data_IF_373802731652
#
_entry.id   IF_373802731652
#
_cell.length_a   1.000
_cell.length_b   1.000
_cell.length_c   1.000
_cell.angle_alpha   90.00
_cell.angle_beta   90.00
_cell.angle_gamma   90.00
#
_symmetry.space_group_name_H-M   'P 1'
#
loop_
_entity.id
_entity.type
_entity.pdbx_description
1 polymer ?
#
# COMPACT_ATOMS: atom_id res chain seq x y z
N UNK A 1 27.07 -14.92 63.23
CA UNK A 1 27.54 -15.28 62.33
C UNK A 1 26.29 -15.96 61.67
N UNK A 2 25.17 -15.36 61.77
CA UNK A 2 23.97 -15.76 60.71
C UNK A 2 23.84 -15.41 59.51
N UNK A 3 23.81 -16.84 58.73
CA UNK A 3 23.92 -16.33 57.35
C UNK A 3 22.23 -16.13 56.85
N UNK A 4 21.96 -14.70 56.06
CA UNK A 4 20.99 -14.82 55.67
C UNK A 4 20.37 -15.49 54.35
N UNK A 5 19.02 -16.08 54.08
CA UNK A 5 18.73 -16.64 53.02
C UNK A 5 18.79 -16.34 52.27
N UNK A 6 19.61 -15.68 51.02
CA UNK A 6 20.13 -15.88 49.51
C UNK A 6 18.57 -16.14 48.68
N UNK A 7 17.38 -15.17 48.35
CA UNK A 7 16.54 -14.79 48.11
C UNK A 7 16.92 -15.38 46.64
N UNK A 8 16.62 -16.72 46.25
CA UNK A 8 16.55 -17.28 44.66
C UNK A 8 15.42 -16.39 44.46
N UNK A 9 15.67 -15.14 43.33
CA UNK A 9 14.72 -14.50 42.47
C UNK A 9 13.92 -15.24 41.61
N UNK A 10 12.49 -15.66 41.91
CA UNK A 10 12.04 -16.32 40.83
C UNK A 10 12.38 -15.35 39.53
N UNK A 11 12.72 -16.66 38.29
CA UNK A 11 12.69 -15.80 36.76
C UNK A 11 11.24 -15.05 36.27
N UNK A 12 11.64 -13.32 36.09
CA UNK A 12 10.65 -12.53 35.60
C UNK A 12 9.73 -14.18 34.90
N UNK A 13 8.19 -14.10 34.91
CA UNK A 13 7.58 -14.29 34.39
C UNK A 13 7.34 -13.90 33.41
N UNK A 14 7.15 -14.02 32.15
CA UNK A 14 6.92 -13.17 31.02
C UNK A 14 5.60 -13.25 30.33
N UNK A 15 5.24 -11.85 30.56
CA UNK A 15 3.53 -11.35 30.72
C UNK A 15 3.77 -11.50 28.89
N UNK A 16 2.01 -11.72 28.64
CA UNK A 16 1.59 -11.76 27.62
C UNK A 16 1.66 -10.13 26.63
N UNK A 17 1.86 -9.03 27.43
CA UNK A 17 1.82 -7.38 27.02
C UNK A 17 3.56 -8.04 26.81
N UNK A 18 4.47 -8.02 27.65
CA UNK A 18 5.93 -8.02 27.43
C UNK A 18 6.10 -8.71 26.28
N UNK A 19 5.95 -10.27 25.64
CA UNK A 19 5.68 -10.63 24.69
C UNK A 19 5.46 -10.00 23.32
N UNK A 20 4.47 -9.50 23.63
CA UNK A 20 3.55 -8.79 22.41
C UNK A 20 4.48 -7.46 21.73
N UNK A 21 5.26 -6.91 23.20
CA UNK A 21 6.20 -5.61 22.91
C UNK A 21 7.30 -6.02 22.07
N UNK A 22 8.07 -7.03 22.73
CA UNK A 22 9.25 -7.59 22.41
C UNK A 22 8.89 -7.51 20.47
N UNK A 23 8.12 -8.70 20.58
CA UNK A 23 7.66 -9.04 18.98
C UNK A 23 7.44 -7.70 17.73
N UNK A 24 6.75 -6.71 18.86
CA UNK A 24 6.95 -5.83 17.44
C UNK A 24 8.09 -4.22 17.51
N UNK A 25 9.30 -4.84 18.12
CA UNK A 25 10.24 -4.18 18.84
C UNK A 25 11.03 -5.19 17.43
N UNK A 26 11.00 -6.55 17.26
CA UNK A 26 11.92 -7.47 16.71
C UNK A 26 11.31 -7.01 15.27
N UNK A 27 10.66 -6.10 14.35
CA UNK A 27 10.10 -6.08 13.21
C UNK A 27 10.85 -5.14 13.10
N UNK A 28 11.44 -5.38 11.46
CA UNK A 28 12.41 -4.29 11.14
C UNK A 28 11.41 -2.78 10.10
N UNK A 29 10.12 -3.61 9.87
CA UNK A 29 9.57 -2.73 8.88
C UNK A 29 8.86 -1.84 9.94
N UNK A 30 8.76 -0.41 9.12
CA UNK A 30 7.79 0.72 10.11
C UNK A 30 6.23 0.37 10.10
N UNK A 31 5.87 -0.06 8.42
CA UNK A 31 4.75 -0.18 8.25
C UNK A 31 3.89 -1.44 9.16
N UNK A 32 4.79 -2.80 8.89
CA UNK A 32 4.37 -3.92 9.56
C UNK A 32 4.01 -3.86 10.75
N UNK A 33 5.12 -2.80 11.71
CA UNK A 33 4.75 -2.19 12.94
C UNK A 33 3.40 -1.84 13.09
N UNK A 34 3.11 -0.90 12.19
CA UNK A 34 2.02 -0.13 12.63
C UNK A 34 0.73 -1.45 12.42
N UNK A 35 1.00 -1.90 11.64
CA UNK A 35 0.08 -2.93 10.81
C UNK A 35 -0.62 -4.03 12.16
N UNK A 36 0.95 -4.82 12.60
CA UNK A 36 0.66 -5.33 13.48
C UNK A 36 0.42 -5.02 15.04
N UNK A 37 0.75 -4.23 15.50
CA UNK A 37 0.47 -3.21 16.54
C UNK A 37 -0.94 -3.38 16.95
N UNK A 38 -1.37 -2.99 15.69
CA UNK A 38 -3.51 -2.74 16.15
C UNK A 38 -4.09 -4.42 16.54
N UNK A 39 -3.27 -5.11 15.66
CA UNK A 39 -3.91 -6.63 15.43
C UNK A 39 -3.65 -7.32 17.33
N UNK A 40 -2.10 -6.99 17.45
CA UNK A 40 -2.03 -7.45 18.50
C UNK A 40 -2.22 -6.90 20.09
N UNK A 41 -2.11 -6.09 20.42
CA UNK A 41 -2.63 -4.91 21.11
C UNK A 41 -4.03 -4.97 21.62
N UNK A 42 -4.69 -4.88 20.10
CA UNK A 42 -6.20 -4.86 20.87
C UNK A 42 -6.69 -6.24 20.75
N UNK A 43 -5.98 -7.54 20.52
CA UNK A 43 -6.35 -8.79 21.18
C UNK A 43 -6.01 -9.45 22.27
N UNK A 44 -4.98 -8.44 22.67
CA UNK A 44 -4.54 -8.58 23.90
C UNK A 44 -5.50 -7.99 24.76
N UNK A 45 -5.79 -6.54 24.58
CA UNK A 45 -6.84 -5.76 25.71
C UNK A 45 -7.95 -6.68 25.43
N UNK A 46 -8.72 -6.87 24.78
CA UNK A 46 -9.76 -7.74 25.01
C UNK A 46 -9.76 -9.06 25.73
N UNK A 47 -8.24 -9.78 25.60
CA UNK A 47 -8.61 -11.05 26.32
C UNK A 47 -8.44 -10.37 28.34
N UNK A 48 -8.02 -9.48 28.10
CA UNK A 48 -7.57 -8.70 29.33
C UNK A 48 -9.10 -8.13 30.01
N UNK A 49 -10.17 -7.90 29.45
CA UNK A 49 -11.41 -7.37 29.34
C UNK A 49 -12.08 -8.28 30.02
N UNK A 50 -11.77 -9.43 29.56
CA UNK A 50 -13.01 -10.45 29.80
C UNK A 50 -12.09 -11.22 30.92
N UNK A 51 -11.17 -11.46 31.22
CA UNK A 51 -10.77 -11.75 32.85
C UNK A 51 -10.39 -10.70 33.84
N UNK A 52 -10.56 -9.80 33.45
CA UNK A 52 -10.06 -8.45 34.07
C UNK A 52 -8.93 -7.97 34.31
N UNK A 53 -8.27 -6.39 34.24
CA UNK A 53 -7.28 -5.84 33.63
C UNK A 53 -5.99 -6.23 34.63
N UNK A 54 -5.32 -7.44 33.40
CA UNK A 54 -4.07 -8.45 34.01
C UNK A 54 -3.09 -7.83 33.39
N UNK A 55 -2.35 -6.77 33.24
CA UNK A 55 -1.20 -6.27 33.13
C UNK A 55 -0.05 -7.61 32.97
N UNK A 56 -0.02 -8.36 33.80
CA UNK A 56 0.82 -8.82 34.63
C UNK A 56 0.47 -10.53 34.42
N UNK A 57 -0.13 -10.94 32.66
CA UNK A 57 -0.82 -11.94 32.84
C UNK A 57 0.34 -12.54 32.37
N UNK A 58 0.27 -14.08 32.79
CA UNK A 58 1.84 -14.71 31.99
C UNK A 58 1.33 -15.62 31.02
N UNK A 59 2.42 -14.85 30.09
CA UNK A 59 1.84 -16.13 28.81
C UNK A 59 1.74 -17.20 28.66
N UNK A 60 2.35 -17.90 29.67
CA UNK A 60 1.69 -19.52 29.70
C UNK A 60 0.70 -20.07 29.89
N UNK A 61 -0.25 -19.00 30.26
CA UNK A 61 -1.88 -19.29 30.73
C UNK A 61 -2.79 -18.57 29.59
N UNK A 62 -2.29 -18.17 28.36
CA UNK A 62 -3.00 -17.99 27.20
C UNK A 62 -3.39 -19.00 26.46
N UNK A 63 -4.65 -19.50 26.37
CA UNK A 63 -5.52 -20.00 25.42
C UNK A 63 -5.54 -19.82 24.34
N UNK A 64 -5.85 -20.69 23.48
CA UNK A 64 -6.34 -20.66 22.05
C UNK A 64 -7.88 -20.05 21.83
N UNK A 65 -8.25 -20.64 23.02
CA UNK A 65 -9.80 -20.36 22.93
C UNK A 65 -10.22 -18.87 23.41
N UNK A 66 -9.21 -18.30 24.03
CA UNK A 66 -9.17 -16.47 24.35
C UNK A 66 -9.00 -15.89 23.37
N UNK A 67 -7.83 -16.74 22.35
CA UNK A 67 -7.54 -15.71 20.97
C UNK A 67 -8.15 -16.21 19.92
N UNK A 68 -9.04 -17.13 20.15
CA UNK A 68 -10.34 -17.04 19.48
C UNK A 68 -11.48 -15.98 19.20
N UNK A 69 -12.12 -16.72 20.55
CA UNK A 69 -12.84 -15.23 21.37
C UNK A 69 -12.71 -13.73 20.65
N UNK A 70 -11.56 -13.54 21.34
CA UNK A 70 -10.81 -11.85 20.57
C UNK A 70 -11.40 -11.85 19.42
N UNK A 71 -10.20 -12.55 18.27
CA UNK A 71 -10.36 -12.47 17.12
C UNK A 71 -11.80 -12.24 16.66
N UNK A 72 -12.93 -13.21 16.93
CA UNK A 72 -13.80 -13.05 16.47
C UNK A 72 -14.46 -11.93 17.18
N UNK A 73 -14.47 -11.57 18.33
CA UNK A 73 -15.65 -10.04 18.77
C UNK A 73 -14.77 -9.16 18.32
N UNK A 74 -13.63 -8.51 18.26
CA UNK A 74 -13.11 -7.81 17.67
C UNK A 74 -13.44 -7.66 16.14
N UNK A 75 -13.29 -8.67 15.02
CA UNK A 75 -12.96 -8.53 13.84
C UNK A 75 -14.17 -9.86 12.67
N UNK A 76 -15.40 -10.53 13.56
CA UNK A 76 -15.67 -11.43 12.73
C UNK A 76 -17.01 -10.53 11.96
N UNK A 77 -17.18 -9.20 11.92
CA UNK A 77 -17.79 -8.52 11.45
C UNK A 77 -17.17 -7.47 10.06
N UNK A 78 -16.16 -7.44 10.42
CA UNK A 78 -14.91 -7.14 9.25
C UNK A 78 -14.73 -7.67 7.89
N UNK A 79 -14.49 -6.60 6.91
CA UNK A 79 -13.97 -7.41 5.56
C UNK A 79 -12.68 -8.46 5.68
N UNK A 80 -13.11 -9.62 4.79
CA UNK A 80 -12.36 -10.51 4.55
C UNK A 80 -11.19 -10.19 4.61
N UNK A 81 -10.64 -8.62 3.67
CA UNK A 81 -8.75 -8.50 3.71
C UNK A 81 -8.91 -8.16 5.30
N UNK A 82 -9.41 -7.10 6.07
CA UNK A 82 -8.98 -6.90 7.08
C UNK A 82 -8.86 -8.08 8.69
N UNK A 83 -9.99 -8.99 8.08
CA UNK A 83 -10.20 -10.31 9.14
C UNK A 83 -8.82 -10.91 9.25
N UNK A 84 -8.25 -11.67 7.73
CA UNK A 84 -7.27 -11.96 7.21
C UNK A 84 -5.83 -11.08 7.51
N UNK A 85 -5.76 -9.97 7.70
CA UNK A 85 -4.83 -9.41 7.97
C UNK A 85 -4.57 -9.48 9.47
N UNK A 86 -5.49 -9.17 10.55
CA UNK A 86 -5.54 -9.53 11.72
C UNK A 86 -5.21 -10.38 12.52
N UNK A 87 -6.23 -11.21 11.77
CA UNK A 87 -5.54 -13.42 12.14
C UNK A 87 -3.93 -13.58 11.71
N UNK A 88 -3.61 -12.67 10.97
CA UNK A 88 -1.93 -13.31 10.85
C UNK A 88 -0.96 -12.56 11.45
N UNK A 89 -1.51 -11.72 11.39
CA UNK A 89 -0.91 -10.64 12.66
C UNK A 89 -0.76 -11.53 14.06
N UNK A 90 -1.63 -12.14 14.36
CA UNK A 90 -1.80 -12.56 15.60
C UNK A 90 -1.08 -13.88 15.76
N UNK A 91 -1.17 -14.38 14.38
CA UNK A 91 -0.80 -15.86 14.20
C UNK A 91 0.96 -15.76 14.28
N UNK A 92 1.52 -14.69 13.38
CA UNK A 92 2.94 -14.41 13.18
C UNK A 92 3.22 -14.14 15.01
N UNK A 93 3.10 -13.48 15.46
CA UNK A 93 3.15 -12.94 17.38
C UNK A 93 3.37 -14.24 17.80
N UNK A 94 2.21 -15.06 17.71
CA UNK A 94 2.01 -16.57 18.59
C UNK A 94 3.17 -17.61 18.33
N UNK A 95 4.00 -17.54 16.93
CA UNK A 95 4.60 -18.68 16.13
C UNK A 95 5.58 -18.10 16.61
N UNK A 96 5.89 -16.34 16.67
CA UNK A 96 7.34 -16.03 17.23
C UNK A 96 7.54 -16.26 18.30
N UNK A 97 6.69 -16.34 19.02
CA UNK A 97 6.98 -16.77 20.60
C UNK A 97 7.04 -18.18 20.64
N UNK A 98 6.78 -19.28 20.14
CA UNK A 98 6.72 -20.65 20.20
C UNK A 98 8.36 -20.69 19.17
N UNK A 99 8.76 -19.81 18.57
CA UNK A 99 10.38 -20.26 18.05
C UNK A 99 11.07 -19.85 19.21
N UNK A 100 10.89 -18.78 19.89
CA UNK A 100 11.68 -18.26 21.56
C UNK A 100 11.57 -19.42 22.48
N UNK A 101 11.20 -20.29 21.90
CA UNK A 101 10.83 -21.63 23.10
C UNK A 101 9.59 -21.20 24.33
N UNK A 102 8.67 -19.94 24.08
CA UNK A 102 7.66 -19.93 25.29
C UNK A 102 6.38 -20.52 24.92
N UNK A 103 6.04 -21.04 25.84
CA UNK A 103 4.75 -21.73 26.11
C UNK A 103 4.00 -20.15 25.94
N UNK A 104 3.05 -21.57 24.38
CA UNK A 104 1.96 -19.99 23.97
C UNK A 104 1.48 -20.95 22.98
N UNK A 105 -0.30 -20.28 22.68
CA UNK A 105 -1.29 -20.91 21.90
C UNK A 105 -0.72 -20.76 20.44
N UNK A 106 -2.01 -21.34 19.84
CA UNK A 106 -1.76 -21.15 18.22
C UNK A 106 -3.44 -20.64 18.02
N UNK A 107 -3.09 -19.58 16.53
CA UNK A 107 -4.84 -19.57 16.86
C UNK A 107 -5.57 -20.49 16.21
N UNK A 108 -6.47 -20.78 16.79
CA UNK A 108 -7.30 -21.63 16.11
C UNK A 108 -7.80 -22.15 14.91
N UNK A 109 -7.57 -23.74 14.88
CA UNK A 109 -7.88 -23.79 13.37
C UNK A 109 -9.09 -23.74 12.34
N UNK A 110 -10.09 -23.66 13.33
CA UNK A 110 -11.16 -23.19 12.72
C UNK A 110 -11.30 -21.98 12.56
N UNK A 111 -10.96 -21.05 13.30
CA UNK A 111 -10.68 -19.83 12.50
C UNK A 111 -9.84 -19.68 11.50
N UNK A 112 -10.36 -19.89 10.10
CA UNK A 112 -9.87 -20.04 8.83
C UNK A 112 -9.45 -18.49 8.21
N UNK A 113 -8.96 -18.57 7.48
CA UNK A 113 -8.67 -17.27 6.77
C UNK A 113 -9.90 -17.53 5.20
N UNK A 114 -10.13 -16.00 5.41
CA UNK A 114 -11.79 -16.04 4.76
C UNK A 114 -11.15 -15.56 2.53
N UNK A 115 -11.43 -16.77 2.04
CA UNK A 115 -11.55 -16.05 0.98
C UNK A 115 -11.88 -15.03 0.18
N UNK A 116 -11.20 -13.81 -0.10
CA UNK A 116 -11.57 -12.62 -0.59
C UNK A 116 -12.71 -13.09 -2.04
N UNK A 117 -13.51 -12.24 -1.45
CA UNK A 117 -14.62 -12.79 -3.25
C UNK A 117 -13.57 -11.62 -4.62
N UNK A 118 -14.09 -12.70 -5.60
CA UNK A 118 -13.30 -12.28 -6.66
C UNK A 118 -14.13 -11.05 -7.42
N UNK A 119 -14.07 -9.85 -6.64
CA UNK A 119 -14.60 -8.85 -7.75
C UNK A 119 -14.07 -7.84 -8.66
N UNK A 120 -14.64 -7.82 -9.39
CA UNK A 120 -14.55 -6.83 -10.54
C UNK A 120 -13.83 -5.73 -10.48
N UNK A 121 -12.44 -5.34 -10.76
CA UNK A 121 -12.17 -4.27 -10.23
C UNK A 121 -13.35 -2.90 -11.13
N UNK A 122 -13.66 -2.33 -9.77
CA UNK A 122 -14.27 -0.76 -10.68
C UNK A 122 -13.48 -0.37 -11.46
N UNK A 123 -13.27 -0.35 -12.49
CA UNK A 123 -12.49 0.36 -13.84
C UNK A 123 -12.85 1.57 -14.43
N UNK A 124 -11.78 2.81 -13.97
CA UNK A 124 -12.14 4.04 -14.53
C UNK A 124 -12.08 3.92 -15.91
N UNK A 125 -13.31 4.42 -16.76
CA UNK A 125 -12.70 4.48 -17.93
C UNK A 125 -12.03 5.97 -18.51
N UNK A 126 -10.98 5.88 -19.74
CA UNK A 126 -10.51 6.67 -20.23
C UNK A 126 -11.31 8.42 -20.14
N UNK A 127 -12.05 7.89 -20.66
CA UNK A 127 -12.93 9.21 -21.00
C UNK A 127 -12.90 9.50 -19.67
N UNK A 128 -14.05 8.81 -18.85
CA UNK A 128 -14.35 9.54 -17.42
C UNK A 128 -12.81 10.27 -16.70
N UNK A 129 -11.86 9.76 -16.84
CA UNK A 129 -10.20 10.39 -16.60
C UNK A 129 -9.93 11.88 -17.03
N UNK A 130 -10.52 11.90 -18.61
CA UNK A 130 -10.67 12.76 -19.31
C UNK A 130 -11.65 13.95 -18.81
N UNK A 131 -12.89 13.55 -18.92
CA UNK A 131 -13.80 14.42 -18.29
C UNK A 131 -13.34 15.30 -16.81
N UNK A 132 -12.80 14.32 -16.29
CA UNK A 132 -11.95 14.62 -14.74
C UNK A 132 -11.05 15.35 -14.74
N UNK A 133 -10.25 15.55 -15.79
CA UNK A 133 -8.74 16.32 -15.59
C UNK A 133 -9.31 17.62 -16.46
N UNK A 134 -10.01 17.68 -17.62
CA UNK A 134 -10.35 18.68 -18.61
C UNK A 134 -10.85 19.62 -17.07
N UNK A 135 -11.47 19.56 -16.03
CA UNK A 135 -11.91 20.81 -14.61
C UNK A 135 -10.95 20.96 -14.55
N UNK A 136 -11.25 22.97 -14.62
CA UNK A 136 -10.27 24.02 -14.31
C UNK A 136 -10.10 23.87 -12.80
N UNK A 137 -11.00 23.23 -11.80
CA UNK A 137 -10.57 23.39 -10.06
C UNK A 137 -9.83 22.07 -9.87
N UNK A 138 -9.68 20.93 -11.06
CA UNK A 138 -8.47 20.07 -10.48
C UNK A 138 -7.23 20.72 -10.82
N UNK A 139 -6.21 20.99 -10.27
CA UNK A 139 -4.79 21.43 -10.35
C UNK A 139 -3.63 20.78 -11.52
N UNK A 140 -3.32 21.27 -11.93
CA UNK A 140 -2.24 20.77 -12.68
C UNK A 140 -1.38 19.92 -12.52
N UNK A 141 -1.02 19.79 -11.27
CA UNK A 141 0.12 18.37 -10.46
C UNK A 141 -1.03 17.53 -10.33
N UNK A 142 -2.20 17.41 -9.69
CA UNK A 142 -3.13 16.42 -10.14
C UNK A 142 -3.64 15.72 -11.19
N UNK A 143 -3.81 16.65 -12.43
CA UNK A 143 -4.03 15.97 -13.70
C UNK A 143 -3.07 14.98 -14.29
N UNK A 144 -1.66 15.95 -13.97
CA UNK A 144 -0.27 14.76 -14.42
C UNK A 144 -0.27 13.58 -13.55
N UNK A 145 -0.67 13.51 -12.13
CA UNK A 145 -0.51 12.59 -10.97
C UNK A 145 -0.85 11.35 -11.63
N UNK A 146 -2.36 11.20 -11.44
CA UNK A 146 -3.62 10.85 -12.17
C UNK A 146 -3.14 10.48 -13.68
N UNK A 147 -3.03 10.65 -14.87
CA UNK A 147 -2.76 10.48 -15.69
C UNK A 147 -1.27 9.43 -15.92
N UNK A 148 -0.64 10.19 -15.00
CA UNK A 148 0.67 9.28 -15.18
C UNK A 148 0.56 7.85 -14.04
N UNK A 149 -0.28 7.71 -13.25
CA UNK A 149 -0.74 6.49 -12.47
C UNK A 149 -1.23 5.61 -13.58
N UNK A 150 -2.19 6.10 -14.42
CA UNK A 150 -2.84 5.04 -15.28
C UNK A 150 -2.25 4.61 -16.37
N UNK A 151 -1.50 5.99 -17.39
CA UNK A 151 -0.53 5.30 -18.41
C UNK A 151 0.64 3.98 -17.97
N UNK A 152 1.02 4.36 -17.01
CA UNK A 152 2.61 4.11 -16.24
C UNK A 152 1.82 2.17 -15.79
N UNK A 153 0.96 2.67 -15.60
CA UNK A 153 0.31 1.45 -14.66
C UNK A 153 1.05 1.21 -13.15
N UNK A 154 1.93 2.12 -12.63
CA UNK A 154 2.77 1.94 -11.97
C UNK A 154 2.12 2.32 -10.32
N UNK A 155 2.79 2.09 -8.97
CA UNK A 155 2.04 2.11 -7.98
C UNK A 155 1.99 3.78 -7.54
N UNK A 156 1.07 4.05 -7.09
CA UNK A 156 1.42 5.43 -7.09
C UNK A 156 2.33 5.97 -6.10
N UNK A 157 2.61 5.24 -4.85
CA UNK A 157 4.01 5.39 -4.15
C UNK A 157 5.28 5.73 -4.79
N UNK A 158 4.95 5.11 -5.69
CA UNK A 158 6.87 4.86 -6.68
C UNK A 158 6.80 5.95 -7.53
N UNK A 159 5.24 6.49 -7.85
CA UNK A 159 5.47 7.79 -9.04
C UNK A 159 5.73 8.76 -8.02
N UNK A 160 5.09 8.62 -6.86
CA UNK A 160 5.34 10.28 -5.96
C UNK A 160 7.05 10.00 -5.72
N UNK A 161 7.41 9.28 -5.36
CA UNK A 161 9.03 9.19 -4.79
C UNK A 161 9.68 9.94 -6.35
N UNK A 162 9.42 9.75 -7.61
CA UNK A 162 10.16 9.93 -8.49
C UNK A 162 10.79 11.79 -8.52
N UNK A 163 11.83 11.98 -8.77
CA UNK A 163 12.84 13.19 -8.87
C UNK A 163 12.62 13.55 -10.46
N UNK A 164 13.02 14.80 -10.58
CA UNK A 164 12.78 15.51 -12.01
C UNK A 164 14.41 14.88 -12.70
N UNK A 165 15.54 15.17 -12.29
CA UNK A 165 16.37 14.63 -12.47
C UNK A 165 17.13 13.28 -13.22
N UNK A 166 15.47 12.84 -12.65
CA UNK A 166 15.67 11.19 -12.97
C UNK A 166 14.50 10.33 -14.11
N UNK A 167 13.94 11.67 -14.85
CA UNK A 167 12.84 12.01 -15.90
C UNK A 167 13.57 11.67 -17.26
N UNK A 168 13.48 10.92 -18.21
CA UNK A 168 13.99 10.55 -19.68
C UNK A 168 12.50 11.24 -20.56
N UNK A 169 12.69 12.48 -20.32
CA UNK A 169 11.23 12.87 -20.83
C UNK A 169 11.73 12.78 -22.54
N UNK A 170 12.33 12.71 -23.49
CA UNK A 170 12.56 12.72 -24.44
C UNK A 170 12.09 10.93 -25.40
N UNK A 171 12.11 9.87 -23.97
CA UNK A 171 12.14 8.21 -24.45
C UNK A 171 11.04 8.13 -23.41
N UNK A 172 10.30 9.48 -22.76
CA UNK A 172 8.32 9.17 -21.52
C UNK A 172 8.98 8.44 -21.02
N UNK A 173 9.96 8.22 -20.05
CA UNK A 173 10.13 7.44 -18.87
C UNK A 173 10.77 7.39 -17.74
N UNK A 174 10.52 6.44 -16.70
CA UNK A 174 11.44 6.89 -15.04
C UNK A 174 11.89 5.75 -14.86
N UNK A 175 12.84 5.84 -13.89
CA UNK A 175 12.96 4.85 -12.84
C UNK A 175 12.22 4.93 -11.74
N UNK A 176 10.93 4.24 -12.00
CA UNK A 176 10.09 3.67 -10.55
C UNK A 176 10.87 3.17 -9.57
N UNK A 177 11.03 3.67 -8.55
CA UNK A 177 12.05 3.08 -7.48
C UNK A 177 11.21 1.53 -6.65
N UNK A 178 11.94 0.62 -7.05
CA UNK A 178 11.18 -1.03 -6.37
C UNK A 178 10.85 -0.54 -5.21
N UNK A 179 9.81 -1.53 -4.63
CA UNK A 179 9.47 -1.71 -3.04
C UNK A 179 10.51 -1.87 -2.25
N UNK A 180 10.59 -0.54 -1.53
CA UNK A 180 11.29 -0.38 -0.59
C UNK A 180 12.12 -1.44 0.64
N UNK A 181 13.36 -1.44 -0.38
CA UNK A 181 14.52 -2.22 0.06
C UNK A 181 15.80 -2.09 -0.72
N UNK A 182 16.93 -2.05 0.11
CA UNK A 182 18.01 -2.32 -0.60
C UNK A 182 18.49 -2.20 -1.88
N UNK A 183 17.83 -2.93 -2.23
CA UNK A 183 18.27 -4.13 -3.62
C UNK A 183 17.07 -4.55 -4.72
N UNK A 184 16.03 -3.11 -4.25
CA UNK A 184 14.99 -3.13 -5.71
C UNK A 184 15.42 -2.86 -6.77
N UNK A 185 15.81 -3.23 -7.60
CA UNK A 185 16.13 -2.64 -9.01
C UNK A 185 15.15 -1.86 -9.28
N UNK A 186 15.70 -0.34 -9.65
CA UNK A 186 14.14 0.22 -10.32
C UNK A 186 13.98 -0.06 -11.25
N UNK A 187 12.73 -0.66 -11.70
CA UNK A 187 12.03 -0.70 -13.30
C UNK A 187 11.71 0.62 -13.75
N UNK A 188 12.23 0.99 -15.29
CA UNK A 188 12.23 1.83 -15.91
C UNK A 188 10.50 1.61 -16.53
N UNK A 189 9.37 2.89 -16.26
CA UNK A 189 8.13 2.74 -16.61
C UNK A 189 7.95 3.81 -17.43
N UNK A 190 7.10 3.81 -18.28
CA UNK A 190 7.01 4.16 -19.71
C UNK A 190 5.59 5.39 -19.27
N UNK A 191 5.27 5.94 -19.58
CA UNK A 191 3.97 6.87 -19.69
C UNK A 191 3.94 7.38 -21.22
N UNK A 192 2.26 7.59 -21.40
CA UNK A 192 1.61 7.87 -22.50
C UNK A 192 1.65 9.29 -22.73
N UNK A 193 0.81 10.08 -23.82
CA UNK A 193 0.72 10.63 -24.35
C UNK A 193 0.27 12.00 -23.69
N UNK A 194 -0.65 11.39 -22.63
CA UNK A 194 -1.07 12.42 -21.96
C UNK A 194 -0.59 13.35 -20.68
N UNK A 195 0.51 11.97 -19.98
CA UNK A 195 1.60 12.49 -18.75
C UNK A 195 2.68 13.03 -19.76
N UNK A 196 2.85 13.01 -20.93
CA UNK A 196 4.07 13.90 -21.94
C UNK A 196 3.30 15.32 -22.00
N UNK A 197 1.86 15.48 -22.13
CA UNK A 197 2.33 17.09 -22.55
C UNK A 197 1.67 17.49 -21.48
N UNK A 198 1.38 17.02 -19.92
CA UNK A 198 1.49 17.59 -19.24
C UNK A 198 2.38 17.63 -18.23
N UNK A 199 3.38 17.24 -18.56
CA UNK A 199 4.88 16.59 -17.11
C UNK A 199 5.66 18.01 -17.87
N UNK A 200 6.33 18.65 -19.13
CA UNK A 200 6.70 20.02 -19.04
C UNK A 200 6.03 20.94 -18.71
N UNK A 201 4.48 20.87 -18.53
CA UNK A 201 3.81 22.23 -17.71
C UNK A 201 3.75 22.34 -16.12
N UNK A 202 3.90 20.66 -16.03
CA UNK A 202 4.11 20.52 -14.64
C UNK A 202 5.95 20.98 -13.47
N UNK A 203 6.83 20.70 -14.52
CA UNK A 203 8.09 20.56 -14.17
C UNK A 203 8.19 22.35 -14.51
N UNK A 204 7.96 22.97 -15.03
CA UNK A 204 8.50 24.42 -15.83
C UNK A 204 9.76 24.85 -15.58
N UNK A 205 10.39 25.47 -15.02
CA UNK A 205 11.92 25.70 -14.94
C UNK A 205 12.69 25.27 -13.61
N UNK A 206 12.25 23.83 -12.96
CA UNK A 206 12.69 22.97 -12.20
C UNK A 206 13.68 21.94 -12.83
N UNK A 207 14.82 22.01 -12.55
CA UNK A 207 15.85 21.18 -12.96
C UNK A 207 16.23 20.06 -11.83
N UNK A 208 15.86 20.22 -10.60
CA UNK A 208 15.96 18.75 -9.59
C UNK A 208 14.84 18.52 -8.73
N UNK A 209 14.85 17.39 -7.80
CA UNK A 209 14.24 17.31 -6.60
C UNK A 209 13.00 17.18 -7.21
N UNK A 210 11.47 17.24 -5.96
CA UNK A 210 10.74 15.84 -6.55
C UNK A 210 9.35 16.75 -7.39
N UNK A 211 8.99 15.39 -8.28
CA UNK A 211 8.26 16.16 -9.73
C UNK A 211 6.87 16.80 -8.81
N UNK A 212 6.45 15.93 -8.29
CA UNK A 212 5.04 16.36 -7.00
C UNK A 212 5.38 16.84 -6.02
N UNK A 213 5.01 17.48 -5.66
CA UNK A 213 5.23 18.98 -4.66
C UNK A 213 4.08 19.17 -3.64
N UNK A 214 4.14 19.67 -2.98
CA UNK A 214 2.62 20.55 -2.13
C UNK A 214 2.57 21.78 -2.83
N UNK A 215 0.80 21.86 -2.57
CA UNK A 215 1.09 23.73 -3.03
C UNK A 215 1.46 24.75 -1.98
N UNK A 216 1.60 24.22 -0.93
CA UNK A 216 2.21 25.39 -0.01
C UNK A 216 3.69 24.63 0.30
N UNK A 217 4.45 25.64 0.90
CA UNK A 217 5.52 25.25 1.66
C UNK A 217 5.01 24.74 2.91
N UNK A 218 5.99 23.63 3.08
CA UNK A 218 6.29 23.03 4.55
C UNK A 218 6.22 23.94 5.69
N UNK A 219 5.80 23.69 6.59
CA UNK A 219 5.85 24.45 8.14
C UNK A 219 7.16 24.34 8.46
N UNK A 220 8.07 25.34 8.33
CA UNK A 220 9.44 25.62 8.98
C UNK A 220 9.55 25.11 10.25
N UNK A 221 8.62 24.19 11.01
CA UNK A 221 8.84 23.64 12.62
C UNK A 221 9.22 22.33 11.92
N UNK A 222 8.40 21.88 10.43
CA UNK A 222 8.65 20.08 10.25
C UNK A 222 9.91 20.50 9.66
N UNK A 223 10.82 19.32 10.37
CA UNK A 223 11.81 19.10 9.54
C UNK A 223 11.35 18.01 8.38
N UNK A 224 11.90 17.93 7.29
CA UNK A 224 11.94 17.04 6.75
C UNK A 224 13.31 16.63 5.97
N UNK A 225 13.41 15.66 5.50
CA UNK A 225 14.62 15.49 4.60
C UNK A 225 14.78 16.30 3.48
N UNK A 226 15.66 16.81 3.35
CA UNK A 226 16.69 18.00 1.76
C UNK A 226 15.85 17.11 0.68
N UNK A 227 16.16 15.74 0.30
CA UNK A 227 15.42 15.35 -0.62
C UNK A 227 13.61 15.10 -1.09
N UNK A 228 13.10 15.57 0.13
CA UNK A 228 11.71 15.69 -0.18
C UNK A 228 11.47 17.19 -0.40
N UNK A 229 12.45 17.63 -0.23
CA UNK A 229 12.31 19.42 -0.72
C UNK A 229 12.33 19.64 -2.05
N UNK A 230 11.65 20.76 -2.67
CA UNK A 230 12.28 21.28 -4.22
C UNK A 230 13.26 22.41 -3.64
N UNK A 231 14.84 22.79 -4.27
CA UNK A 231 15.71 23.10 -3.75
C UNK A 231 15.44 24.99 -4.24
N UNK A 232 14.53 24.54 -5.21
CA UNK A 232 14.04 26.17 -5.77
C UNK A 232 12.81 26.01 -5.15
N UNK A 233 12.07 25.86 -4.97
CA UNK A 233 10.54 26.64 -4.28
C UNK A 233 10.14 26.04 -2.99
N UNK A 234 11.43 25.62 -2.13
CA UNK A 234 11.13 24.94 -0.81
C UNK A 234 9.76 24.14 -0.45
N UNK A 235 8.63 24.05 -1.56
CA UNK A 235 7.87 22.91 -1.38
C UNK A 235 8.43 21.34 -0.81
N UNK A 236 7.46 20.44 -0.02
CA UNK A 236 7.74 19.30 0.13
C UNK A 236 7.29 18.35 -0.98
N UNK A 237 7.80 17.27 -0.89
CA UNK A 237 7.07 16.08 -1.65
C UNK A 237 5.76 15.85 -1.52
N UNK A 238 5.16 15.87 -2.18
CA UNK A 238 3.47 15.35 -2.43
C UNK A 238 3.49 14.16 -1.60
N UNK A 239 2.73 13.91 -0.27
CA UNK A 239 2.60 12.84 0.42
C UNK A 239 1.44 11.61 -0.12
N UNK A 240 1.51 10.58 -0.05
CA UNK A 240 0.27 9.33 -0.55
C UNK A 240 -0.92 10.03 -0.02
N UNK A 241 -0.85 10.26 0.75
CA UNK A 241 -2.09 10.79 1.85
C UNK A 241 -2.95 11.89 1.35
N UNK A 242 -2.37 12.86 1.12
CA UNK A 242 -2.43 14.08 0.45
C UNK A 242 -3.45 13.54 -0.72
N UNK A 243 -2.27 13.44 -2.03
CA UNK A 243 -2.84 12.65 -3.44
C UNK A 243 -4.08 12.34 -2.90
N UNK A 244 -4.14 10.82 -1.83
CA UNK A 244 -5.30 9.91 -2.03
C UNK A 244 -6.61 11.22 -1.91
N UNK A 245 -6.34 11.82 -0.96
CA UNK A 245 -7.63 13.07 -0.14
C UNK A 245 -8.06 14.10 -1.11
N UNK A 246 -6.99 14.25 -2.38
CA UNK A 246 -7.84 15.35 -2.81
C UNK A 246 -8.41 14.44 -4.22
N UNK A 247 -7.69 13.34 -4.53
CA UNK A 247 -8.89 12.72 -5.44
C UNK A 247 -10.26 11.70 -4.68
N UNK A 248 -9.90 11.48 -3.60
CA UNK A 248 -11.29 11.16 -3.19
C UNK A 248 -12.20 12.83 -2.58
N UNK A 249 -11.80 13.87 -2.16
CA UNK A 249 -12.22 14.68 -2.55
C UNK A 249 -13.18 15.41 -3.58
N UNK A 250 -12.68 14.87 -4.71
CA UNK A 250 -12.67 15.71 -5.85
C UNK A 250 -14.08 14.43 -6.82
N UNK A 251 -14.06 13.52 -6.29
CA UNK A 251 -14.75 12.39 -6.33
C UNK A 251 -15.85 11.45 -5.64
N UNK A 252 -15.78 11.76 -4.50
CA UNK A 252 -16.85 11.60 -3.41
C UNK A 252 -18.04 12.01 -3.54
N UNK A 253 -17.49 13.29 -3.87
CA UNK A 253 -18.78 14.17 -4.23
C UNK A 253 -19.99 14.24 -5.38
N UNK A 254 -19.46 12.98 -6.41
CA UNK A 254 -20.02 12.22 -7.31
C UNK A 254 -20.33 10.95 -7.14
N UNK A 255 -20.49 10.68 -6.10
CA UNK A 255 -20.85 9.24 -5.63
C UNK A 255 -19.50 8.21 -6.34
N UNK A 256 -18.64 9.21 -6.67
CA UNK A 256 -17.73 7.89 -7.61
C UNK A 256 -16.50 6.91 -6.35
N UNK A 257 -16.32 7.39 -5.33
CA UNK A 257 -15.35 7.26 -4.63
C UNK A 257 -13.83 6.36 -5.18
N UNK A 258 -13.55 7.65 -6.18
CA UNK A 258 -12.30 6.76 -6.75
C UNK A 258 -10.60 7.07 -5.56
N UNK A 259 -10.20 5.92 -5.62
CA UNK A 259 -9.18 5.61 -4.97
C UNK A 259 -7.79 5.59 -6.22
N UNK A 260 -6.31 5.99 -5.67
CA UNK A 260 -5.51 5.98 -6.38
C UNK A 260 -5.06 4.70 -6.71
N UNK A 261 -4.97 3.47 -6.31
CA UNK A 261 -4.91 2.70 -6.72
C UNK A 261 -6.08 2.01 -7.84
N UNK A 262 -7.19 2.23 -7.88
CA UNK A 262 -8.02 2.51 -8.91
C UNK A 262 -7.65 2.67 -10.20
N UNK A 263 -6.75 3.75 -10.38
CA UNK A 263 -6.30 4.28 -11.91
C UNK A 263 -5.02 3.46 -11.94
N UNK A 264 -4.32 2.81 -11.30
CA UNK A 264 -3.44 1.86 -11.89
C UNK A 264 -4.37 0.44 -12.52
N UNK A 265 -5.22 -0.13 -11.74
CA UNK A 265 -5.97 -1.07 -12.22
C UNK A 265 -6.76 -0.94 -13.58
N UNK A 266 -7.45 0.38 -13.57
CA UNK A 266 -7.87 0.84 -14.93
C UNK A 266 -6.51 0.74 -15.69
N UNK A 267 -6.04 1.24 -15.94
CA UNK A 267 -4.67 1.22 -16.72
C UNK A 267 -4.57 -0.06 -17.17
N UNK A 268 -4.36 -0.87 -16.56
CA UNK A 268 -4.43 -2.56 -16.44
C UNK A 268 -5.32 -3.21 -17.49
N UNK A 269 -6.29 -2.77 -17.12
CA UNK A 269 -7.70 -3.29 -17.29
C UNK A 269 -7.63 -2.56 -18.79
N UNK A 270 -7.60 -1.65 -19.23
CA UNK A 270 -7.58 -1.01 -20.91
C UNK A 270 -6.55 -1.70 -21.43
N UNK A 271 -5.25 -1.78 -21.12
CA UNK A 271 -4.56 -2.65 -21.78
C UNK A 271 -4.40 -3.63 -21.92
N UNK A 272 -5.75 -4.77 -21.05
CA UNK A 272 -6.02 -5.98 -21.44
C UNK A 272 -7.25 -6.12 -22.22
N UNK A 273 -8.05 -5.33 -22.34
CA UNK A 273 -9.45 -5.08 -23.48
C UNK A 273 -8.63 -4.39 -24.65
N UNK A 274 -6.92 -3.62 -25.06
CA UNK A 274 -6.84 -3.70 -25.84
C UNK A 274 -6.14 -4.67 -26.43
N UNK A 275 -6.15 -5.90 -25.90
CA UNK A 275 -5.33 -7.10 -26.08
C UNK A 275 -3.92 -7.56 -26.22
N UNK A 276 -2.93 -6.61 -25.11
CA UNK A 276 -1.83 -6.88 -24.41
C UNK A 276 -1.79 -8.18 -23.82
N UNK A 277 -0.62 -8.70 -24.23
CA UNK A 277 -0.61 -10.15 -23.49
C UNK A 277 -0.54 -10.30 -22.31
N UNK A 278 -0.67 -11.40 -21.68
CA UNK A 278 -0.29 -11.50 -20.15
C UNK A 278 1.23 -11.09 -19.30
N UNK A 279 2.16 -11.28 -20.24
CA UNK A 279 3.47 -11.16 -20.24
C UNK A 279 3.86 -9.20 -20.23
N UNK A 280 3.25 -8.21 -21.43
CA UNK A 280 3.33 -7.04 -21.08
C UNK A 280 2.73 -6.75 -20.19
N UNK A 281 1.41 -6.88 -19.86
CA UNK A 281 0.88 -6.33 -18.36
C UNK A 281 1.92 -6.34 -17.40
N UNK A 282 2.12 -7.83 -16.86
CA UNK A 282 3.19 -8.49 -16.47
C UNK A 282 4.59 -7.10 -16.00
N UNK A 283 4.84 -7.03 -16.98
CA UNK A 283 6.54 -5.72 -17.24
C UNK A 283 6.22 -4.81 -16.92
N UNK A 284 4.96 -3.99 -17.43
CA UNK A 284 4.15 -2.98 -16.81
C UNK A 284 4.14 -2.73 -15.46
N UNK A 285 3.17 -3.76 -15.70
CA UNK A 285 2.64 -3.70 -13.73
C UNK A 285 4.04 -3.56 -12.75
N UNK A 286 4.93 -4.73 -12.90
CA UNK A 286 5.97 -4.42 -12.12
C UNK A 286 5.17 -5.81 -11.71
N UNK A 287 5.95 -6.95 -10.78
CA UNK A 287 5.74 -8.20 -10.21
C UNK A 287 4.41 -7.98 -9.43
N UNK A 288 3.47 -8.73 -10.31
CA UNK A 288 2.47 -8.91 -10.02
C UNK A 288 2.02 -10.65 -9.83
N UNK A 289 2.16 -11.51 -8.72
CA UNK A 289 1.47 -12.54 -8.52
C UNK A 289 0.32 -12.85 -9.79
N UNK A 290 0.79 -13.87 -10.94
CA UNK A 290 -0.84 -14.30 -12.29
C UNK A 290 -2.04 -14.68 -11.60
N UNK A 291 -2.24 -14.88 -10.95
CA UNK A 291 -3.75 -15.40 -10.21
C UNK A 291 -3.96 -14.00 -9.86
N UNK A 292 -3.57 -12.91 -9.49
CA UNK A 292 -4.07 -11.55 -9.23
C UNK A 292 -4.42 -10.88 -10.81
N UNK A 293 -4.01 -11.07 -12.17
CA UNK A 293 -3.97 -10.38 -13.33
C UNK A 293 -5.30 -11.34 -13.79
N UNK A 294 -5.97 -12.19 -13.71
CA UNK A 294 -6.90 -13.07 -14.15
C UNK A 294 -8.25 -11.92 -13.41
N UNK A 295 -8.44 -10.98 -12.56
CA UNK A 295 -9.36 -9.44 -11.73
C UNK A 295 -9.17 -8.49 -13.07
N UNK A 296 -8.08 -8.75 -13.98
CA UNK A 296 -8.10 -7.51 -15.12
C UNK A 296 -8.95 -8.26 -15.41
N UNK A 297 -8.32 -9.04 -16.66
CA UNK A 297 -8.74 -9.70 -17.72
C UNK A 297 -10.35 -9.90 -17.78
N UNK A 298 -10.91 -9.88 -16.54
CA UNK A 298 -12.34 -10.04 -16.13
C UNK A 298 -13.04 -8.78 -16.42
N UNK A 299 -12.04 -7.93 -15.70
CA UNK A 299 -13.13 -6.59 -15.78
C UNK A 299 -12.28 -5.92 -17.82
N UNK A 300 -11.50 -6.03 -18.22
CA UNK A 300 -11.94 -5.85 -19.18
C UNK A 300 -12.87 -6.42 -20.52
N UNK A 301 -13.43 -8.17 -20.07
CA UNK A 301 -13.90 -9.00 -20.77
C UNK A 301 -15.74 -8.12 -20.25
N UNK A 302 -15.87 -7.56 -19.16
CA UNK A 302 -16.76 -6.78 -19.11
C UNK A 302 -16.84 -5.13 -19.32
N UNK A 303 -15.83 -4.43 -19.48
CA UNK A 303 -15.29 -3.04 -20.02
C UNK A 303 -16.07 -3.24 -21.15
N UNK A 304 -15.39 -4.50 -22.25
CA UNK A 304 -16.04 -4.80 -23.43
C UNK A 304 -17.00 -5.07 -24.22
N UNK A 305 -18.06 -5.42 -23.36
CA UNK A 305 -19.25 -5.55 -23.11
C UNK A 305 -19.95 -4.42 -23.13
N UNK A 306 -19.16 -3.52 -22.90
CA UNK A 306 -20.23 -1.71 -23.07
C UNK A 306 -19.09 -1.34 -23.99
N UNK A 307 -20.31 -0.73 -25.19
CA UNK A 307 -19.62 -0.05 -26.25
C UNK A 307 -18.85 0.94 -25.92
N UNK A 308 -17.19 1.16 -26.08
CA UNK A 308 -16.75 2.29 -25.99
C UNK A 308 -15.93 1.97 -27.07
N UNK A 309 -16.10 3.37 -27.78
CA UNK A 309 -15.11 4.02 -29.46
C UNK A 309 -13.67 4.36 -29.07
N UNK A 310 -12.77 3.71 -28.65
CA UNK A 310 -12.10 3.85 -29.06
C UNK A 310 -10.48 2.71 -29.40
N UNK A 311 -9.92 2.85 -30.17
CA UNK A 311 -9.16 1.70 -31.10
C UNK A 311 -7.51 2.28 -29.83
N UNK A 312 -6.98 0.95 -29.94
CA UNK A 312 -5.92 1.18 -29.01
C UNK A 312 -4.62 1.67 -29.60
N UNK A 313 -3.78 2.39 -29.21
CA UNK A 313 -2.92 3.25 -29.42
C UNK A 313 -1.66 2.29 -29.59
N UNK A 314 -1.60 2.52 -31.32
CA UNK A 314 -0.75 2.16 -32.09
C UNK A 314 0.80 2.77 -31.43
N UNK A 315 1.91 1.57 -31.38
CA UNK A 315 3.54 1.42 -31.00
C UNK A 315 3.47 1.34 -29.35
N UNK A 316 3.59 -0.26 -28.78
CA UNK A 316 4.52 -0.65 -28.14
C UNK A 316 4.77 -1.65 -29.02
N UNK A 317 5.86 -1.70 -29.92
CA UNK A 317 6.38 -2.56 -30.96
C UNK A 317 7.85 -2.21 -30.96
N UNK A 318 8.89 -2.00 -29.72
CA UNK A 318 10.36 -1.75 -30.25
C UNK A 318 10.69 -2.88 -29.45
N UNK A 319 11.26 -3.88 -29.86
CA UNK A 319 12.60 -5.05 -30.09
C UNK A 319 13.29 -4.94 -28.64
N UNK A 320 13.28 -6.15 -27.67
CA UNK A 320 13.81 -6.45 -26.75
C UNK A 320 14.13 -7.68 -27.35
N UNK A 321 15.42 -7.64 -28.65
CA UNK A 321 16.15 -8.88 -28.54
C UNK A 321 17.85 -7.97 -29.32
N UNK A 322 19.03 -8.47 -28.34
CA UNK A 322 19.67 -7.76 -28.23
C UNK A 322 20.41 -7.69 -27.28
#
# INVERSE_FOLDING_TARGET
>A
MTQEPMQVGVPPVLTVRAAAEQFLDSLESPNTVRAYRIAVLRTIERIDTTEGPHRERPLATLTSAEVGHALESLWAKASVNTWNARRAAVGAWLRWCDDQGWPCPTVPRQLRRATPPLLPVAAVSAAALDALTSRTDVHLREKTLWWMIFETCSHPRELLAVDIETLELPERRCPAPGRSGEHAAARAVAWGPRTAALLPLLIGDRTRGPLFVTHRRGRRSRVLPSTDVSPETGRARLSYNQARHVLETVTDGRGAGWKLHNLRHSGLAHLAASGCEVSDLMVKAGPIRPTRLGRYLSAATAALEMPSSTPPPREFTHRLTG
#
